data_IF_898641280643
#
_entry.id   IF_898641280643
#
_cell.length_a   1.000
_cell.length_b   1.000
_cell.length_c   1.000
_cell.angle_alpha   90.00
_cell.angle_beta   90.00
_cell.angle_gamma   90.00
#
_symmetry.space_group_name_H-M   'P 1'
#
loop_
_entity.id
_entity.type
_entity.pdbx_description
1 polymer ?
#
# COMPACT_ATOMS: atom_id res chain seq x y z
N UNK A 1 -1.29 32.63 29.29
CA UNK A 1 -1.05 33.03 28.25
C UNK A 1 0.35 32.29 27.54
N UNK A 2 0.76 31.04 27.54
CA UNK A 2 0.09 30.32 26.33
C UNK A 2 0.66 30.60 24.72
N UNK A 3 1.89 30.09 24.80
CA UNK A 3 2.82 29.98 23.49
C UNK A 3 2.62 28.91 22.75
N UNK A 4 0.96 28.58 22.41
CA UNK A 4 0.29 26.94 22.00
C UNK A 4 0.26 27.47 20.85
N UNK A 5 0.22 28.39 19.82
CA UNK A 5 -0.87 28.70 19.10
C UNK A 5 -0.44 29.07 17.81
N UNK A 6 1.26 28.57 17.52
CA UNK A 6 1.70 28.36 16.02
C UNK A 6 1.99 27.26 15.89
N UNK A 7 1.78 26.65 14.60
CA UNK A 7 2.10 25.22 13.96
C UNK A 7 1.53 23.96 14.09
N UNK A 8 0.09 24.03 13.92
CA UNK A 8 -0.48 22.72 14.14
C UNK A 8 0.01 22.23 13.22
N UNK A 9 0.86 20.97 13.33
CA UNK A 9 1.14 19.81 12.71
C UNK A 9 1.38 18.28 13.70
N UNK A 10 0.19 17.96 13.74
CA UNK A 10 -0.04 16.41 14.62
C UNK A 10 1.09 15.66 13.88
N UNK A 11 2.05 15.19 14.26
CA UNK A 11 3.10 14.08 13.89
C UNK A 11 2.17 13.02 15.01
N UNK A 12 1.86 12.18 14.33
CA UNK A 12 1.02 10.81 14.97
C UNK A 12 2.60 9.99 15.67
N UNK A 13 2.50 10.05 17.06
CA UNK A 13 3.11 9.78 17.87
C UNK A 13 2.75 7.88 17.94
N UNK A 14 3.87 7.23 17.90
CA UNK A 14 4.38 5.86 17.69
C UNK A 14 4.25 5.24 16.34
N UNK A 15 5.43 4.49 16.22
CA UNK A 15 6.08 3.07 16.65
C UNK A 15 7.13 3.18 16.44
N UNK A 16 8.18 3.16 17.75
CA UNK A 16 9.38 3.14 18.04
C UNK A 16 9.44 2.06 19.26
N UNK A 17 9.31 0.41 18.90
CA UNK A 17 9.60 -0.21 19.37
C UNK A 17 11.37 -0.75 20.00
N UNK A 18 11.06 -0.27 21.02
CA UNK A 18 12.47 -0.32 21.81
C UNK A 18 12.82 -2.14 22.77
N UNK A 19 12.99 -2.57 22.39
CA UNK A 19 13.56 -3.97 23.37
C UNK A 19 14.93 -4.33 23.64
N UNK A 20 15.01 -4.68 24.43
CA UNK A 20 16.43 -4.60 25.42
C UNK A 20 17.41 -5.12 24.49
N UNK A 21 18.53 -4.55 24.67
CA UNK A 21 20.36 -4.56 24.24
C UNK A 21 20.55 -4.36 22.34
N UNK A 22 19.61 -3.84 21.94
CA UNK A 22 19.65 -3.91 20.09
C UNK A 22 18.29 -3.06 19.70
N UNK A 23 18.86 -1.49 19.67
CA UNK A 23 17.32 -0.74 19.39
C UNK A 23 17.35 -1.03 17.36
N UNK A 24 16.26 -1.42 17.70
CA UNK A 24 15.59 -1.79 16.25
C UNK A 24 14.57 -0.90 15.84
N UNK A 25 15.18 0.11 14.48
CA UNK A 25 14.66 0.86 13.93
C UNK A 25 13.71 0.27 12.96
N UNK A 26 12.89 0.51 12.61
CA UNK A 26 12.18 0.54 11.81
C UNK A 26 11.32 1.19 10.49
N UNK A 27 12.16 1.51 9.69
CA UNK A 27 12.06 2.61 9.02
C UNK A 27 10.80 2.46 8.00
N UNK A 28 9.81 2.55 8.62
CA UNK A 28 7.94 2.45 7.66
C UNK A 28 7.82 3.59 6.56
N UNK A 29 8.38 4.86 7.09
CA UNK A 29 7.97 5.97 6.17
C UNK A 29 8.83 6.93 5.12
N UNK A 30 10.02 6.46 5.37
CA UNK A 30 10.95 7.04 4.03
C UNK A 30 10.67 6.86 2.80
N UNK A 31 9.70 6.02 2.15
CA UNK A 31 9.06 6.20 0.85
C UNK A 31 8.77 7.53 0.27
N UNK A 32 8.68 8.65 0.96
CA UNK A 32 8.05 9.94 0.53
C UNK A 32 9.57 10.44 0.45
N UNK A 33 10.69 10.30 0.44
CA UNK A 33 12.10 10.99 0.91
C UNK A 33 12.43 10.58 -0.61
N UNK A 34 11.88 9.82 -1.34
CA UNK A 34 12.32 9.47 -2.51
C UNK A 34 11.34 9.76 -3.79
N UNK A 35 10.20 10.65 -3.82
CA UNK A 35 9.53 11.39 -4.52
C UNK A 35 9.95 12.79 -4.77
N UNK A 36 9.72 13.05 -6.21
CA UNK A 36 10.28 14.77 -6.80
C UNK A 36 11.25 15.57 -6.32
N UNK A 37 12.23 16.15 -7.03
CA UNK A 37 13.13 16.72 -7.21
C UNK A 37 12.95 18.27 -7.32
N UNK A 38 12.44 18.63 -5.94
CA UNK A 38 12.37 20.66 -6.03
C UNK A 38 13.58 21.11 -5.32
N UNK A 39 14.45 21.89 -5.40
CA UNK A 39 16.08 22.36 -5.11
C UNK A 39 15.81 22.28 -3.15
N UNK A 40 15.20 22.80 -3.07
CA UNK A 40 14.33 23.17 -1.33
C UNK A 40 14.42 21.74 -0.96
N UNK A 41 13.74 20.79 -1.49
CA UNK A 41 13.28 19.53 -0.75
C UNK A 41 14.80 18.76 -0.80
N UNK A 42 15.33 18.98 -2.23
CA UNK A 42 16.93 18.07 -1.71
C UNK A 42 18.26 18.39 -0.68
N UNK A 43 18.02 19.93 -0.42
CA UNK A 43 18.62 20.23 1.13
C UNK A 43 18.57 19.78 2.12
N UNK A 44 16.81 19.83 2.14
CA UNK A 44 16.31 19.20 3.66
C UNK A 44 16.35 18.22 3.30
N UNK A 45 16.37 17.16 2.47
CA UNK A 45 16.92 15.67 2.15
C UNK A 45 17.82 15.36 2.69
N UNK A 46 19.18 16.03 2.06
CA UNK A 46 20.82 15.84 2.21
C UNK A 46 20.68 15.84 4.08
N UNK A 47 20.41 17.11 4.64
CA UNK A 47 20.52 17.26 5.94
C UNK A 47 19.45 16.22 6.95
N UNK A 48 18.82 15.63 6.28
CA UNK A 48 17.84 14.02 7.14
C UNK A 48 18.48 13.06 6.64
N UNK A 49 19.09 12.99 5.56
CA UNK A 49 19.83 11.57 5.08
C UNK A 49 21.25 11.52 6.02
N UNK A 50 22.17 12.96 6.40
CA UNK A 50 23.14 13.11 7.43
C UNK A 50 22.82 12.71 8.81
N UNK A 51 21.64 13.33 9.04
CA UNK A 51 20.97 12.95 10.61
C UNK A 51 20.66 11.63 10.77
N UNK A 52 20.10 10.94 10.14
CA UNK A 52 19.49 9.60 9.63
C UNK A 52 21.04 8.28 9.44
N UNK A 53 21.90 9.07 8.96
CA UNK A 53 23.59 8.29 8.80
C UNK A 53 24.08 8.02 10.37
N UNK A 54 24.00 9.43 10.74
CA UNK A 54 24.94 9.43 12.01
C UNK A 54 23.56 8.44 13.20
N UNK A 55 22.47 8.81 13.37
CA UNK A 55 21.97 8.26 14.37
C UNK A 55 21.45 6.36 14.02
N UNK A 56 21.77 5.70 12.92
CA UNK A 56 21.74 4.54 12.79
C UNK A 56 23.11 3.89 12.17
N UNK A 57 24.37 4.72 12.41
CA UNK A 57 25.47 3.85 12.82
C UNK A 57 25.64 3.41 14.06
N UNK A 58 25.03 4.43 14.98
CA UNK A 58 25.59 3.57 16.60
C UNK A 58 25.24 1.96 16.68
N UNK A 59 26.48 1.73 17.50
CA UNK A 59 27.05 0.34 17.40
C UNK A 59 26.43 -0.27 18.39
N UNK A 60 25.43 -0.48 18.80
CA UNK A 60 24.58 -0.86 19.54
C UNK A 60 22.82 -0.90 18.87
N UNK A 61 22.75 -0.92 17.41
CA UNK A 61 21.59 -0.78 16.83
C UNK A 61 21.67 -2.07 15.41
N UNK A 62 20.57 -2.37 15.36
CA UNK A 62 20.28 -2.98 13.83
C UNK A 62 19.30 -2.39 12.93
N UNK A 63 19.22 -2.19 12.32
CA UNK A 63 18.35 -1.51 11.67
C UNK A 63 17.41 -2.39 10.85
N UNK A 64 16.08 -2.38 10.81
CA UNK A 64 15.37 -3.25 10.24
C UNK A 64 14.51 -3.27 9.03
N UNK A 65 14.42 -3.97 7.73
CA UNK A 65 13.66 -3.54 6.91
C UNK A 65 12.89 -4.13 6.26
N UNK A 66 10.84 -3.91 5.56
CA UNK A 66 10.50 -4.86 5.50
C UNK A 66 10.79 -5.16 3.97
N UNK A 67 11.38 -4.67 3.26
CA UNK A 67 11.61 -5.62 2.11
C UNK A 67 12.94 -5.02 1.47
N UNK A 68 13.80 -5.82 1.09
CA UNK A 68 15.01 -5.93 0.47
C UNK A 68 15.12 -4.81 0.09
N UNK A 69 14.63 -4.52 -1.36
CA UNK A 69 15.18 -3.35 -2.05
C UNK A 69 15.10 -1.82 -1.45
N UNK A 70 14.30 -1.85 0.04
CA UNK A 70 14.51 -0.17 0.81
C UNK A 70 16.36 -0.75 1.49
N UNK A 71 16.25 -1.86 1.77
CA UNK A 71 17.87 -2.55 2.82
C UNK A 71 19.10 -1.91 1.67
N UNK A 72 18.56 -2.31 0.56
CA UNK A 72 19.42 -1.89 -0.83
C UNK A 72 19.89 -0.62 -0.51
N UNK A 73 19.19 -0.24 -1.09
CA UNK A 73 19.03 1.62 -0.96
C UNK A 73 20.15 2.51 0.37
N UNK A 74 19.38 1.76 1.09
CA UNK A 74 19.78 2.41 2.25
C UNK A 74 21.69 1.93 2.77
N UNK A 75 21.63 0.72 2.31
CA UNK A 75 23.40 0.30 2.19
C UNK A 75 24.27 0.64 1.29
N UNK A 76 23.41 1.04 -0.05
CA UNK A 76 24.41 1.57 -0.94
C UNK A 76 24.88 3.28 -1.02
N UNK A 77 23.81 3.74 -0.20
CA UNK A 77 23.96 4.93 0.26
C UNK A 77 24.82 5.39 1.21
N UNK A 78 25.47 4.17 1.86
CA UNK A 78 26.04 4.50 3.35
C UNK A 78 24.96 4.62 4.38
N UNK A 79 23.65 4.82 4.69
CA UNK A 79 23.16 5.38 6.05
C UNK A 79 23.09 4.13 6.74
N UNK A 80 23.21 2.85 6.50
CA UNK A 80 22.92 1.86 7.33
C UNK A 80 24.49 1.26 7.12
N UNK A 81 25.10 0.44 7.78
CA UNK A 81 26.55 -0.65 7.64
C UNK A 81 25.72 -1.67 7.45
N UNK A 82 26.04 -2.75 6.27
CA UNK A 82 25.35 -3.64 5.75
C UNK A 82 25.33 -4.95 6.89
N UNK A 83 26.06 -5.23 8.10
CA UNK A 83 26.67 -6.20 8.69
C UNK A 83 25.63 -5.96 9.70
N UNK A 84 24.79 -4.46 10.02
CA UNK A 84 23.97 -4.37 10.78
C UNK A 84 22.53 -3.97 10.36
N UNK A 85 22.21 -4.86 9.24
CA UNK A 85 21.27 -4.55 8.22
C UNK A 85 20.39 -5.69 8.56
N UNK A 86 19.25 -5.97 8.94
CA UNK A 86 18.41 -7.29 8.71
C UNK A 86 16.78 -6.98 7.99
N UNK A 87 16.37 -8.10 6.84
CA UNK A 87 15.31 -8.03 6.38
C UNK A 87 14.24 -8.73 6.82
N UNK A 88 13.54 -8.32 7.11
CA UNK A 88 12.28 -8.90 8.19
C UNK A 88 11.03 -8.66 7.04
N UNK A 89 10.67 -9.77 6.68
CA UNK A 89 9.54 -9.63 5.69
C UNK A 89 7.47 -9.32 5.69
N UNK A 90 7.85 -8.04 5.60
CA UNK A 90 6.60 -7.04 5.56
C UNK A 90 6.02 -7.77 7.55
N UNK A 91 4.56 -7.32 7.95
CA UNK A 91 3.80 -7.66 9.08
C UNK A 91 3.37 -8.77 9.54
N UNK A 92 3.43 -9.73 8.56
CA UNK A 92 3.22 -11.57 8.64
C UNK A 92 1.33 -11.31 9.01
N UNK A 93 0.80 -12.67 8.72
CA UNK A 93 -0.86 -12.97 9.09
C UNK A 93 -1.02 -13.67 9.74
N UNK A 94 -2.29 -13.74 10.01
CA UNK A 94 -2.16 -14.99 11.32
C UNK A 94 -2.88 -16.05 9.99
N UNK A 95 -2.17 -17.28 10.11
CA UNK A 95 -3.00 -18.27 9.13
C UNK A 95 -4.42 -19.04 9.38
N UNK A 96 -4.40 -18.92 10.71
CA UNK A 96 -5.63 -19.44 11.33
C UNK A 96 -6.67 -18.34 11.15
N UNK A 97 -6.14 -17.30 10.74
CA UNK A 97 -7.67 -16.41 10.63
C UNK A 97 -8.16 -15.96 9.45
N UNK A 98 -6.92 -16.00 8.15
CA UNK A 98 -6.62 -16.04 6.86
C UNK A 98 -6.64 -17.70 5.83
N UNK A 99 -7.60 -18.20 6.57
CA UNK A 99 -7.45 -19.58 5.97
C UNK A 99 -7.79 -19.64 4.32
N UNK A 100 -7.36 -20.55 3.82
CA UNK A 100 -7.71 -20.71 2.05
C UNK A 100 -8.95 -21.04 1.98
N UNK A 101 -9.46 -19.84 1.28
CA UNK A 101 -11.19 -19.97 1.76
C UNK A 101 -11.88 -20.97 0.09
N UNK A 102 -10.66 -21.97 -0.64
CA UNK A 102 -11.16 -22.77 -1.47
C UNK A 102 -10.84 -21.92 -3.48
N UNK A 103 -11.04 -22.97 -3.61
CA UNK A 103 -10.87 -22.92 -5.54
C UNK A 103 -11.39 -21.45 -5.74
N UNK A 104 -10.65 -20.85 -7.14
CA UNK A 104 -10.96 -19.45 -7.11
C UNK A 104 -11.89 -19.23 -8.46
N UNK A 105 -12.37 -20.59 -8.59
CA UNK A 105 -13.49 -21.01 -9.58
C UNK A 105 -14.45 -20.64 -9.74
N UNK A 106 -15.21 -19.51 -10.43
CA UNK A 106 -16.16 -18.82 -10.84
C UNK A 106 -17.02 -19.98 -11.09
N UNK A 107 -18.43 -19.85 -10.61
CA UNK A 107 -19.32 -20.75 -10.51
C UNK A 107 -19.78 -20.23 -11.65
N UNK A 108 -20.85 -21.66 -12.86
CA UNK A 108 -21.05 -21.20 -14.42
C UNK A 108 -22.15 -20.51 -14.09
N UNK A 109 -22.34 -19.18 -15.15
CA UNK A 109 -23.23 -18.01 -14.86
C UNK A 109 -23.02 -16.85 -13.37
N UNK A 110 -21.97 -17.32 -13.22
CA UNK A 110 -21.91 -16.11 -12.33
C UNK A 110 -20.35 -14.70 -13.24
N UNK A 111 -20.31 -13.76 -12.63
CA UNK A 111 -19.39 -13.08 -13.28
C UNK A 111 -18.13 -12.88 -11.86
N UNK A 112 -16.75 -12.86 -12.07
CA UNK A 112 -15.87 -12.86 -11.26
C UNK A 112 -16.14 -11.70 -10.65
N UNK A 113 -15.49 -11.41 -9.14
CA UNK A 113 -15.22 -10.26 -8.18
C UNK A 113 -14.09 -10.07 -7.98
N UNK A 114 -13.63 -9.04 -9.05
CA UNK A 114 -12.43 -8.42 -8.22
C UNK A 114 -12.57 -7.57 -7.79
N UNK A 115 -12.12 -7.38 -6.72
CA UNK A 115 -12.45 -6.25 -5.11
C UNK A 115 -10.72 -5.61 -4.95
N UNK A 116 -10.89 -4.84 -4.63
CA UNK A 116 -9.81 -3.21 -4.00
C UNK A 116 -10.11 -3.20 -2.74
N UNK A 117 -8.97 -3.65 -1.79
CA UNK A 117 -9.66 -3.06 -0.24
C UNK A 117 -8.40 -2.48 0.17
N UNK A 118 -8.94 -1.39 0.79
CA UNK A 118 -7.95 -0.19 1.55
C UNK A 118 -8.85 0.95 1.79
N UNK A 119 -8.14 2.14 2.48
CA UNK A 119 -8.65 3.55 2.76
C UNK A 119 -8.88 4.19 1.15
N UNK A 120 -10.11 4.40 1.10
CA UNK A 120 -10.46 5.17 -0.40
C UNK A 120 -9.56 6.58 -0.20
N UNK A 121 -8.85 6.54 -0.59
CA UNK A 121 -7.70 7.82 -1.10
C UNK A 121 -7.38 7.26 -2.43
N UNK A 122 -6.83 8.57 -3.45
CA UNK A 122 -6.76 8.72 -4.78
C UNK A 122 -5.15 7.47 -4.74
N UNK A 123 -4.02 7.74 -4.27
CA UNK A 123 -2.68 7.22 -4.43
C UNK A 123 -2.88 6.03 -3.65
N UNK A 124 -3.60 5.63 -3.49
CA UNK A 124 -4.42 4.12 -3.01
C UNK A 124 -4.34 3.31 -4.16
N UNK A 125 -5.18 4.17 -5.27
CA UNK A 125 -5.47 3.78 -6.85
C UNK A 125 -6.87 3.93 -7.16
N UNK A 126 -7.55 3.63 -6.18
CA UNK A 126 -8.80 3.57 -6.18
C UNK A 126 -9.33 4.24 -7.55
N UNK A 127 -8.94 5.74 -7.92
CA UNK A 127 -9.84 5.56 -9.51
C UNK A 127 -9.40 5.37 -11.02
N UNK A 128 -7.87 4.63 -10.58
CA UNK A 128 -7.33 3.80 -11.55
C UNK A 128 -7.83 2.28 -11.97
N UNK A 129 -8.36 2.09 -10.61
CA UNK A 129 -9.53 1.01 -10.08
C UNK A 129 -10.43 1.12 -11.12
N UNK A 130 -10.85 1.99 -9.99
CA UNK A 130 -12.87 2.41 -11.00
C UNK A 130 -12.66 2.62 -12.81
N UNK A 131 -11.60 3.32 -13.36
CA UNK A 131 -10.82 3.44 -14.61
C UNK A 131 -10.86 2.12 -15.56
N UNK A 132 -10.51 0.78 -14.76
CA UNK A 132 -10.21 -0.18 -15.44
C UNK A 132 -11.52 -1.07 -15.31
N UNK A 133 -12.28 -0.59 -14.01
CA UNK A 133 -13.24 -1.63 -14.36
C UNK A 133 -14.22 -0.86 -15.57
N UNK A 134 -14.93 0.17 -15.88
CA UNK A 134 -15.02 0.40 -17.01
C UNK A 134 -14.63 0.37 -18.19
N UNK A 135 -13.12 0.18 -18.67
CA UNK A 135 -12.72 -0.30 -19.84
C UNK A 135 -12.84 -1.29 -20.20
N UNK A 136 -12.87 -2.44 -18.84
CA UNK A 136 -12.76 -4.06 -19.06
C UNK A 136 -14.54 -4.05 -19.60
N UNK A 137 -15.50 -3.19 -19.10
CA UNK A 137 -16.84 -3.63 -19.46
C UNK A 137 -17.22 -3.12 -21.15
N UNK A 138 -16.63 -1.84 -21.56
CA UNK A 138 -16.82 -1.54 -22.89
C UNK A 138 -16.04 -2.68 -23.70
N UNK A 139 -14.81 -3.31 -22.88
CA UNK A 139 -14.45 -4.62 -23.93
C UNK A 139 -15.03 -5.81 -23.94
N UNK A 140 -16.26 -5.63 -23.44
CA UNK A 140 -16.77 -6.86 -22.97
C UNK A 140 -16.80 -7.96 -21.97
N UNK A 141 -15.93 -7.17 -21.29
CA UNK A 141 -15.33 -8.30 -20.13
C UNK A 141 -16.43 -8.40 -19.15
N UNK A 142 -17.26 -9.55 -18.92
CA UNK A 142 -18.29 -9.54 -17.83
C UNK A 142 -17.28 -9.33 -16.28
N UNK A 143 -17.19 -8.91 -15.44
CA UNK A 143 -16.85 -8.67 -13.97
C UNK A 143 -17.66 -7.68 -13.15
N UNK A 144 -17.30 -8.11 -12.05
CA UNK A 144 -17.91 -7.63 -10.53
C UNK A 144 -16.31 -6.69 -9.92
N UNK A 145 -16.97 -5.05 -9.62
CA UNK A 145 -15.72 -4.50 -9.04
C UNK A 145 -15.99 -4.41 -7.83
N UNK A 146 -15.73 -4.85 -6.30
CA UNK A 146 -15.95 -4.51 -5.13
C UNK A 146 -14.98 -3.60 -4.63
N UNK A 147 -15.56 -2.39 -4.26
CA UNK A 147 -14.66 -1.56 -3.61
C UNK A 147 -14.65 -1.92 -1.74
N UNK A 148 -13.95 -2.27 -1.10
CA UNK A 148 -13.84 -2.23 0.07
C UNK A 148 -13.51 -1.44 0.76
N UNK A 149 -13.86 -0.76 1.63
CA UNK A 149 -12.72 0.45 2.58
C UNK A 149 -13.82 1.51 2.80
N UNK A 150 -13.62 2.68 3.61
CA UNK A 150 -14.14 4.07 3.91
C UNK A 150 -13.52 4.89 2.81
N UNK A 151 -14.31 6.24 3.02
CA UNK A 151 -13.58 7.29 2.91
C UNK A 151 -13.11 8.27 4.19
N UNK A 152 -11.88 8.97 3.68
CA UNK A 152 -11.60 9.66 5.47
C UNK A 152 -11.72 11.17 4.85
N UNK A 153 -12.46 11.52 5.27
CA UNK A 153 -13.40 13.29 5.13
C UNK A 153 -12.13 14.14 5.60
N UNK A 154 -11.39 13.90 6.30
CA UNK A 154 -10.56 14.73 6.86
C UNK A 154 -8.70 14.83 6.18
N UNK A 155 -8.95 13.63 5.56
CA UNK A 155 -8.34 13.71 4.44
C UNK A 155 -8.28 14.27 3.20
N UNK A 156 -6.75 15.50 3.01
CA UNK A 156 -7.50 15.95 1.42
C UNK A 156 -7.43 15.14 0.03
N UNK A 157 -6.70 13.85 0.82
CA UNK A 157 -6.17 13.27 -0.40
C UNK A 157 -7.88 11.62 -0.86
N UNK A 158 -8.40 11.66 0.42
CA UNK A 158 -9.96 10.87 0.25
C UNK A 158 -10.67 11.19 -1.03
N UNK A 159 -11.16 10.05 -1.67
CA UNK A 159 -12.33 10.07 -2.80
C UNK A 159 -13.75 11.20 -1.79
N UNK A 160 -13.71 11.43 -2.60
CA UNK A 160 -15.55 12.55 -1.98
C UNK A 160 -16.37 10.99 -1.90
N UNK A 161 -17.57 10.87 -0.93
CA UNK A 161 -18.61 10.27 -0.54
C UNK A 161 -19.38 10.14 -1.90
N UNK A 162 -19.80 11.19 -1.98
CA UNK A 162 -20.79 11.10 -3.28
C UNK A 162 -19.57 10.51 -4.99
N UNK A 163 -18.50 10.35 -4.81
CA UNK A 163 -18.23 10.52 -6.09
C UNK A 163 -18.23 8.40 -5.94
N UNK A 164 -18.19 8.15 -5.05
CA UNK A 164 -18.04 6.87 -4.55
C UNK A 164 -19.30 6.07 -4.90
N UNK A 165 -20.55 6.41 -4.08
CA UNK A 165 -22.24 6.76 -4.59
C UNK A 165 -22.49 6.46 -5.70
N UNK A 166 -21.64 8.12 -6.90
CA UNK A 166 -22.30 7.40 -8.07
C UNK A 166 -21.25 6.63 -8.59
N UNK A 167 -20.09 5.81 -8.42
CA UNK A 167 -19.74 4.34 -8.68
C UNK A 167 -20.51 3.20 -8.66
N UNK A 168 -20.98 3.58 -7.29
CA UNK A 168 -21.78 2.49 -6.97
C UNK A 168 -22.78 2.46 -7.71
N UNK A 169 -23.40 3.52 -7.99
CA UNK A 169 -24.68 3.47 -9.44
C UNK A 169 -24.32 2.96 -10.44
N UNK A 170 -23.53 2.80 -10.93
CA UNK A 170 -22.61 2.39 -12.38
C UNK A 170 -23.25 1.14 -13.02
N UNK A 171 -23.53 0.45 -11.94
CA UNK A 171 -23.63 -0.88 -12.11
C UNK A 171 -22.21 -2.05 -11.69
N UNK A 172 -21.16 -1.92 -12.54
CA UNK A 172 -20.24 -3.05 -12.46
C UNK A 172 -19.45 -3.23 -11.41
N UNK A 173 -19.61 -1.19 -10.29
CA UNK A 173 -18.57 -1.79 -9.27
C UNK A 173 -19.81 -1.48 -7.90
N UNK A 174 -19.06 -1.97 -7.32
CA UNK A 174 -20.03 -1.83 -6.05
C UNK A 174 -19.21 -1.22 -4.64
N UNK A 175 -19.93 -0.92 -3.96
CA UNK A 175 -19.45 -0.20 -2.88
C UNK A 175 -19.61 -1.44 -1.19
N UNK A 176 -18.74 -2.10 -0.61
CA UNK A 176 -19.35 -2.73 0.31
C UNK A 176 -19.11 -2.08 1.73
N UNK A 177 -18.46 -0.84 1.52
CA UNK A 177 -18.55 -0.08 2.62
C UNK A 177 -16.86 -0.73 3.55
N UNK A 178 -16.84 0.17 4.91
CA UNK A 178 -15.59 -0.54 5.55
C UNK A 178 -16.32 -1.55 5.98
N UNK A 179 -15.37 -3.08 6.26
CA UNK A 179 -15.52 -4.43 6.88
C UNK A 179 -15.14 -4.61 8.34
N UNK A 180 -15.27 -5.11 9.36
CA UNK A 180 -14.42 -4.98 10.05
C UNK A 180 -13.19 -6.03 10.00
N UNK A 181 -12.44 -6.22 10.75
CA UNK A 181 -11.13 -6.90 10.70
C UNK A 181 -11.79 -8.38 10.98
N UNK A 182 -12.83 -8.48 11.40
CA UNK A 182 -12.77 -9.67 11.84
C UNK A 182 -13.49 -10.99 10.59
N UNK A 183 -13.89 -9.70 9.98
CA UNK A 183 -14.59 -10.49 8.70
C UNK A 183 -14.31 -10.40 7.18
N UNK A 184 -12.69 -9.53 7.47
CA UNK A 184 -12.14 -9.18 6.22
C UNK A 184 -11.32 -10.91 5.44
N UNK A 185 -11.79 -12.06 6.36
CA UNK A 185 -10.94 -12.92 5.48
C UNK A 185 -12.60 -13.69 5.19
N UNK A 186 -13.53 -13.75 5.44
CA UNK A 186 -14.75 -13.85 4.58
C UNK A 186 -14.96 -13.00 3.54
N UNK A 187 -14.70 -11.61 3.70
CA UNK A 187 -15.07 -10.94 2.38
C UNK A 187 -13.47 -11.01 1.35
N UNK A 188 -12.25 -11.69 1.87
CA UNK A 188 -11.64 -11.43 0.86
C UNK A 188 -12.10 -13.00 -0.25
N UNK A 189 -12.70 -14.03 0.89
CA UNK A 189 -13.21 -15.58 0.27
C UNK A 189 -14.01 -15.11 -1.10
N UNK A 190 -15.12 -14.23 -0.71
CA UNK A 190 -15.92 -13.88 -1.97
C UNK A 190 -15.30 -13.20 -3.42
N UNK A 191 -13.81 -12.69 -2.98
CA UNK A 191 -13.13 -12.29 -3.76
C UNK A 191 -12.80 -13.50 -4.87
N UNK A 192 -12.51 -13.14 -6.12
CA UNK A 192 -11.96 -13.89 -7.44
C UNK A 192 -9.79 -13.65 -7.51
N UNK A 193 -10.10 -12.01 -7.44
CA UNK A 193 -9.15 -11.43 -7.98
C UNK A 193 -9.02 -10.61 -6.82
N UNK A 194 -7.61 -10.30 -6.17
CA UNK A 194 -7.74 -8.92 -5.11
C UNK A 194 -6.66 -8.16 -6.00
N UNK A 195 -7.19 -6.85 -6.57
CA UNK A 195 -6.49 -5.82 -7.23
C UNK A 195 -6.17 -4.86 -6.09
N UNK A 196 -4.71 -4.25 -5.80
CA UNK A 196 -4.02 -2.97 -5.52
C UNK A 196 -3.30 -1.99 -6.71
N UNK A 197 -4.22 -1.24 -7.06
CA UNK A 197 -3.19 -0.77 -8.23
C UNK A 197 -2.95 0.92 -7.74
N UNK A 198 -2.56 0.94 -6.38
CA UNK A 198 -1.29 2.33 -5.73
C UNK A 198 -0.14 2.24 -6.43
N UNK A 199 -0.30 3.87 -6.32
CA UNK A 199 1.30 3.98 -7.26
C UNK A 199 2.36 4.12 -6.07
N UNK A 200 2.07 3.77 -4.96
CA UNK A 200 3.05 4.63 -3.76
C UNK A 200 3.36 3.28 -3.50
N UNK A 201 4.83 3.95 -2.97
CA UNK A 201 5.93 2.99 -2.18
C UNK A 201 5.43 2.85 -0.63
N UNK A 202 4.54 2.26 -0.74
CA UNK A 202 5.07 1.39 0.90
C UNK A 202 5.64 0.54 0.91
N UNK A 203 5.58 0.20 2.79
CA UNK A 203 6.56 -1.34 3.10
C UNK A 203 5.51 -2.50 2.56
N UNK A 204 5.47 -3.38 2.92
CA UNK A 204 4.55 -4.73 2.15
C UNK A 204 3.07 -4.42 2.51
N UNK A 205 2.29 -4.10 1.78
CA UNK A 205 0.71 -4.37 2.50
C UNK A 205 -0.03 -5.23 2.95
N UNK A 206 -0.36 -5.06 3.72
CA UNK A 206 -1.04 -6.14 4.33
C UNK A 206 -2.17 -6.75 4.14
N UNK A 207 -2.96 -6.36 3.05
CA UNK A 207 -4.07 -6.49 2.39
C UNK A 207 -3.50 -7.18 1.17
N UNK A 208 -2.35 -7.63 0.80
CA UNK A 208 -1.74 -8.65 -0.41
C UNK A 208 -1.16 -9.78 0.39
N UNK A 209 -0.72 -9.58 1.76
CA UNK A 209 -0.22 -10.91 2.80
C UNK A 209 -1.63 -11.45 3.08
N UNK A 210 -2.91 -10.86 3.55
CA UNK A 210 -4.15 -10.84 3.70
C UNK A 210 -4.61 -12.38 2.65
N UNK A 211 -4.48 -11.76 1.28
CA UNK A 211 -4.89 -12.07 -0.06
C UNK A 211 -4.59 -13.48 -0.39
N UNK A 212 -3.15 -13.08 -0.40
CA UNK A 212 -2.65 -14.24 -0.87
C UNK A 212 -2.63 -15.51 0.46
N UNK A 213 -2.66 -15.39 1.76
CA UNK A 213 -3.53 -16.38 3.10
C UNK A 213 -4.36 -17.02 2.63
N UNK A 214 -5.52 -16.12 1.72
CA UNK A 214 -6.68 -16.89 1.50
C UNK A 214 -6.85 -17.35 0.35
N UNK A 215 -5.72 -17.85 -0.66
CA UNK A 215 -5.46 -18.14 -1.92
C UNK A 215 -6.09 -17.53 -2.90
N UNK A 216 -5.87 -16.34 -2.79
CA UNK A 216 -6.66 -15.13 -4.13
C UNK A 216 -5.23 -14.82 -4.68
N UNK A 217 -5.63 -14.50 -6.38
CA UNK A 217 -4.64 -14.05 -7.04
C UNK A 217 -4.70 -12.91 -6.84
N UNK A 218 -3.49 -11.86 -7.48
CA UNK A 218 -3.42 -11.25 -6.78
C UNK A 218 -3.05 -9.93 -8.13
N UNK A 219 -3.28 -8.65 -8.48
CA UNK A 219 -3.27 -7.99 -9.32
C UNK A 219 -2.19 -6.45 -8.72
N UNK A 220 -1.67 -6.27 -8.97
CA UNK A 220 -0.49 -5.10 -8.20
C UNK A 220 0.20 -4.38 -9.12
N UNK A 221 0.81 -3.26 -8.78
CA UNK A 221 2.03 -2.67 -9.46
C UNK A 221 3.07 -3.15 -9.25
N UNK A 222 3.70 -2.96 -10.27
CA UNK A 222 5.26 -3.27 -9.87
C UNK A 222 6.25 -2.63 -9.25
N UNK A 223 6.51 -2.54 -8.03
CA UNK A 223 6.67 -1.72 -7.08
C UNK A 223 7.44 -2.98 -5.84
N UNK A 224 8.47 -1.90 -5.08
CA UNK A 224 9.14 -2.12 -4.12
C UNK A 224 8.20 -3.02 -2.79
N UNK A 225 8.19 -3.87 -2.19
CA UNK A 225 7.45 -4.53 -1.34
C UNK A 225 6.28 -5.83 -1.66
N UNK A 226 5.74 -5.29 -2.97
CA UNK A 226 4.86 -6.02 -3.46
C UNK A 226 5.18 -7.39 -4.23
N UNK A 227 6.54 -6.91 -4.99
CA UNK A 227 7.53 -8.61 -5.43
C UNK A 227 7.78 -9.25 -4.55
N UNK A 228 7.75 -8.93 -3.33
CA UNK A 228 8.14 -10.41 -2.38
C UNK A 228 6.50 -10.57 -2.01
N UNK A 229 5.44 -10.90 -2.42
CA UNK A 229 4.08 -11.19 -1.86
C UNK A 229 3.75 -11.93 -3.20
N UNK A 230 3.81 -11.06 -4.71
CA UNK A 230 3.55 -11.70 -5.91
C UNK A 230 4.75 -12.53 -6.42
N UNK A 231 4.36 -13.84 -7.04
CA UNK A 231 5.31 -14.10 -8.09
C UNK A 231 4.68 -13.76 -9.44
N UNK A 232 5.02 -13.36 -10.26
CA UNK A 232 4.28 -13.22 -11.80
C UNK A 232 4.24 -14.28 -12.43
N UNK A 233 2.85 -14.08 -12.78
CA UNK A 233 2.11 -15.41 -13.71
C UNK A 233 1.67 -16.57 -13.00
N UNK A 234 2.45 -16.72 -11.71
CA UNK A 234 2.21 -17.91 -10.77
C UNK A 234 1.23 -17.63 -10.05
N UNK A 235 1.29 -16.80 -9.01
CA UNK A 235 -0.02 -16.12 -7.83
C UNK A 235 -0.48 -14.86 -8.18
N UNK A 236 -0.21 -14.40 -9.17
CA UNK A 236 -0.75 -12.80 -9.64
C UNK A 236 0.02 -12.59 -10.78
N UNK A 237 -0.56 -11.29 -11.40
CA UNK A 237 0.12 -9.90 -12.42
C UNK A 237 0.49 -8.95 -11.62
N UNK A 238 1.92 -8.55 -11.74
CA UNK A 238 2.34 -7.47 -11.73
C UNK A 238 2.52 -6.82 -12.87
N UNK A 239 2.03 -5.56 -12.76
CA UNK A 239 1.56 -4.39 -13.91
C UNK A 239 2.81 -3.32 -13.94
N UNK A 240 3.11 -2.85 -14.68
CA UNK A 240 3.82 -1.20 -14.43
C UNK A 240 3.04 -0.57 -13.84
N UNK A 241 3.86 0.86 -12.86
CA UNK A 241 3.30 1.83 -12.58
C UNK A 241 2.85 3.07 -13.74
N UNK A 242 1.42 4.03 -14.05
CA UNK A 242 1.55 4.61 -15.18
C UNK A 242 2.48 5.57 -14.85
N UNK A 243 3.25 5.93 -16.25
CA UNK A 243 3.92 7.08 -16.02
C UNK A 243 4.95 6.89 -15.48
N UNK A 244 5.77 4.82 -15.54
CA UNK A 244 7.00 5.14 -14.66
C UNK A 244 7.55 5.61 -13.88
N UNK A 245 6.82 6.54 -12.96
CA UNK A 245 7.02 7.52 -11.82
C UNK A 245 6.19 6.69 -10.63
N UNK A 246 6.89 6.44 -9.29
CA UNK A 246 6.19 6.39 -8.16
C UNK A 246 5.67 7.65 -7.49
N UNK A 247 4.62 8.28 -7.57
CA UNK A 247 4.00 9.00 -7.27
C UNK A 247 3.16 9.05 -6.02
N UNK A 248 3.65 9.71 -4.44
CA UNK A 248 3.12 9.61 -4.18
C UNK A 248 1.92 10.90 -3.17
N UNK A 249 2.27 11.93 -4.13
CA UNK A 249 1.37 13.08 -3.94
C UNK A 249 0.10 12.68 -3.92
N UNK A 250 -0.51 13.45 -2.90
CA UNK A 250 -2.09 13.57 -2.80
C UNK A 250 -2.49 14.74 -3.88
N UNK A 251 -2.42 14.96 -4.54
CA UNK A 251 -3.20 16.30 -5.35
C UNK A 251 -3.11 15.93 -7.03
N UNK A 252 -4.60 16.10 -7.33
CA UNK A 252 -4.61 16.53 -8.35
C UNK A 252 -5.82 15.41 -9.87
N UNK A 253 -6.65 15.21 -9.96
CA UNK A 253 -6.74 14.44 -11.21
C UNK A 253 -5.68 15.68 -12.22
N UNK A 254 -4.85 15.01 -13.17
CA UNK A 254 -4.94 15.26 -14.37
C UNK A 254 -5.24 14.34 -15.54
N UNK A 255 -6.03 14.63 -16.45
CA UNK A 255 -6.01 14.38 -17.29
C UNK A 255 -5.13 14.34 -18.32
N UNK A 256 -4.56 12.98 -18.74
CA UNK A 256 -4.36 12.37 -20.08
C UNK A 256 -3.95 10.93 -19.94
#
# INVERSE_FOLDING_TARGET
MSLQSRIGAKIPRRSFVFSAGSTTCSALWLGFLFSEETGSVRALRWGIMRFLTYALHHPNQITTFQNPDDARIFVSRGVVPKERTAVTPGSGVDPGRFEYAGGTAVEKGQAPIVMLSTRLLWHKGVGVFVDAARRLRENGVDAQFALVGDTDPENPGAVPRAQIEAWDDEGPIKWWGRQPPSEMPSVLGQAHVVCLPSHCREGVPKVLIEAASCGRPIVTTDVPGRREIVNHEDTGFLVPPRGGELHCAAGGGDDR
#
